data_IF_206783206486
#
_entry.id   IF_206783206486
#
_cell.length_a   1.000
_cell.length_b   1.000
_cell.length_c   1.000
_cell.angle_alpha   90.00
_cell.angle_beta   90.00
_cell.angle_gamma   90.00
#
_symmetry.space_group_name_H-M   'P 1'
#
loop_
_entity.id
_entity.type
_entity.pdbx_description
1 polymer ?
#
# COMPACT_ATOMS: atom_id res chain seq x y z
N UNK A 1 -1.53 22.87 -7.36
CA UNK A 1 -2.69 21.44 -8.26
C UNK A 1 -3.00 20.45 -7.33
N UNK A 2 -4.31 20.53 -7.31
CA UNK A 2 -4.86 19.35 -6.53
C UNK A 2 -4.95 17.73 -7.48
N UNK A 3 -3.97 17.04 -6.55
CA UNK A 3 -3.62 15.80 -7.99
C UNK A 3 -4.60 14.60 -7.74
N UNK A 4 -4.97 13.99 -6.66
CA UNK A 4 -5.82 13.43 -6.01
C UNK A 4 -6.90 13.64 -4.76
N UNK A 5 -7.67 13.31 -3.91
CA UNK A 5 -8.33 13.30 -3.13
C UNK A 5 -8.04 11.24 -2.27
N UNK A 6 -7.66 11.66 -1.01
CA UNK A 6 -7.88 10.35 0.36
C UNK A 6 -9.01 10.06 -0.02
N UNK A 7 -9.22 8.93 0.14
CA UNK A 7 -10.70 8.37 0.12
C UNK A 7 -10.63 7.09 1.26
N UNK A 8 -11.65 7.30 2.69
CA UNK A 8 -12.32 6.08 3.01
C UNK A 8 -13.42 5.66 2.51
N UNK A 9 -13.67 4.19 2.95
CA UNK A 9 -14.07 3.60 2.53
C UNK A 9 -14.82 2.33 3.77
N UNK A 10 -15.74 2.62 4.54
CA UNK A 10 -16.25 1.74 5.43
C UNK A 10 -17.02 0.53 5.56
N UNK A 11 -16.92 -0.66 5.39
CA UNK A 11 -17.91 -1.86 4.91
C UNK A 11 -18.90 -1.73 6.49
N UNK A 12 -19.80 -0.99 5.81
CA UNK A 12 -21.61 -1.14 6.67
C UNK A 12 -22.01 -2.82 6.69
N UNK A 13 -21.65 -3.44 6.27
CA UNK A 13 -22.82 -4.73 5.84
C UNK A 13 -21.68 -6.30 5.12
N UNK A 14 -21.36 -6.75 6.03
CA UNK A 14 -20.10 -8.47 5.65
C UNK A 14 -21.32 -9.30 5.82
N UNK A 15 -21.30 -10.43 4.84
CA UNK A 15 -21.82 -12.10 5.10
C UNK A 15 -21.00 -12.64 5.16
N UNK A 16 -19.57 -12.00 4.75
CA UNK A 16 -18.05 -13.55 4.42
C UNK A 16 -17.80 -13.52 5.19
N UNK A 17 -17.26 -12.11 6.05
CA UNK A 17 -16.27 -11.74 6.75
C UNK A 17 -16.23 -11.07 7.76
N UNK A 18 -15.85 -10.22 8.57
CA UNK A 18 -16.58 -9.55 10.08
C UNK A 18 -16.62 -7.83 9.05
N UNK A 19 -17.71 -7.51 9.75
CA UNK A 19 -18.22 -6.20 9.43
C UNK A 19 -17.35 -4.92 10.08
N UNK A 20 -17.47 -3.66 9.57
CA UNK A 20 -17.30 -2.66 9.98
C UNK A 20 -15.91 -2.43 9.86
N UNK A 21 -15.13 -2.73 9.03
CA UNK A 21 -13.87 -3.08 8.57
C UNK A 21 -13.38 -1.41 7.25
N UNK A 22 -12.21 -0.77 7.96
CA UNK A 22 -12.11 0.50 7.26
C UNK A 22 -10.98 0.55 6.37
N UNK A 23 -11.20 0.87 5.23
CA UNK A 23 -9.83 0.70 3.84
C UNK A 23 -9.85 2.59 3.86
N UNK A 24 -8.53 2.85 3.35
CA UNK A 24 -8.04 4.23 2.89
C UNK A 24 -7.04 3.79 1.50
N UNK A 25 -7.46 4.49 0.78
CA UNK A 25 -6.74 4.75 -0.17
C UNK A 25 -6.81 5.81 -1.16
N UNK A 26 -5.82 6.52 -1.66
CA UNK A 26 -6.14 7.46 -2.86
C UNK A 26 -6.11 7.29 -3.96
N UNK A 27 -7.36 8.18 -4.44
CA UNK A 27 -8.07 8.46 -5.69
C UNK A 27 -7.28 9.17 -6.70
N UNK A 28 -6.67 9.76 -7.16
CA UNK A 28 -6.11 10.21 -8.03
C UNK A 28 -6.79 10.79 -9.56
N UNK A 29 -6.51 12.37 -10.04
CA UNK A 29 -7.66 12.32 -10.66
C UNK A 29 -6.94 11.80 -12.13
N UNK A 30 -7.08 11.15 -13.19
CA UNK A 30 -6.65 10.69 -14.46
C UNK A 30 -6.35 9.21 -14.41
N UNK A 31 -5.82 8.67 -13.04
CA UNK A 31 -5.63 7.24 -13.17
C UNK A 31 -6.14 5.96 -12.12
N UNK A 32 -7.30 6.89 -11.34
CA UNK A 32 -8.63 6.18 -10.61
C UNK A 32 -7.67 5.94 -9.51
N UNK A 33 -7.93 4.70 -8.46
CA UNK A 33 -7.66 4.00 -7.84
C UNK A 33 -5.86 3.70 -7.56
N UNK A 34 -5.57 4.29 -6.53
CA UNK A 34 -3.64 4.21 -6.74
C UNK A 34 -3.29 2.83 -5.76
N UNK A 35 -3.35 1.78 -6.55
CA UNK A 35 -3.36 0.34 -6.33
C UNK A 35 -1.39 0.76 -5.28
N UNK A 36 -0.22 1.04 -6.14
CA UNK A 36 0.60 1.14 -5.49
C UNK A 36 0.86 2.14 -4.32
N UNK A 37 -0.29 3.25 -3.84
CA UNK A 37 -0.07 3.98 -3.04
C UNK A 37 -1.02 3.02 -1.74
N UNK A 38 -1.64 2.15 -2.16
CA UNK A 38 -2.37 1.47 -0.80
C UNK A 38 -1.33 0.46 -0.57
N UNK A 39 -1.07 -0.27 -1.60
CA UNK A 39 0.15 -1.38 -1.75
C UNK A 39 1.28 -0.63 -0.34
N UNK A 40 1.90 0.57 -0.47
CA UNK A 40 3.13 1.14 0.05
C UNK A 40 2.42 1.25 1.81
N UNK A 41 1.32 1.76 1.71
CA UNK A 41 0.91 1.82 2.92
C UNK A 41 1.04 0.76 3.68
N UNK A 42 0.21 -0.51 3.33
CA UNK A 42 0.32 -1.93 4.10
C UNK A 42 1.36 -2.13 3.77
N UNK A 43 2.24 -2.09 3.18
CA UNK A 43 3.82 -2.66 3.44
C UNK A 43 4.33 -2.03 4.76
N UNK A 44 4.09 -0.65 4.81
CA UNK A 44 4.72 0.44 6.14
C UNK A 44 4.19 -0.40 7.48
N UNK A 45 2.74 -0.33 6.98
CA UNK A 45 1.64 -0.81 8.51
C UNK A 45 2.30 -2.48 8.92
N UNK A 46 2.79 -3.11 8.03
CA UNK A 46 3.22 -4.56 8.54
C UNK A 46 4.58 -4.38 8.22
N UNK A 47 5.59 -3.33 8.60
CA UNK A 47 6.96 -2.98 8.94
C UNK A 47 7.90 -4.09 7.39
N UNK A 48 7.45 -4.26 6.55
CA UNK A 48 7.81 -4.84 4.99
C UNK A 48 8.84 -3.93 4.39
N UNK A 49 8.10 -2.83 4.70
CA UNK A 49 8.98 -1.77 3.99
C UNK A 49 9.64 -1.10 5.13
N UNK A 50 10.65 -1.09 5.36
CA UNK A 50 11.41 0.63 6.40
C UNK A 50 11.46 1.58 5.53
N UNK A 51 10.99 2.22 6.82
CA UNK A 51 11.37 3.70 7.04
C UNK A 51 12.03 4.41 7.75
N UNK A 52 13.30 5.53 7.03
CA UNK A 52 14.40 5.70 7.29
C UNK A 52 14.12 7.39 7.42
N UNK A 53 13.46 7.98 8.23
CA UNK A 53 13.46 9.08 7.55
C UNK A 53 12.61 9.72 6.20
N UNK A 54 12.74 10.04 5.72
CA UNK A 54 12.85 10.48 4.14
C UNK A 54 12.96 8.87 3.18
N UNK A 55 13.45 8.24 3.51
CA UNK A 55 14.08 6.92 2.69
C UNK A 55 13.12 6.04 3.21
N UNK A 56 12.71 5.24 1.91
CA UNK A 56 11.99 3.96 1.97
C UNK A 56 13.07 2.74 1.52
N UNK A 57 13.14 1.35 2.20
CA UNK A 57 13.95 0.70 2.52
C UNK A 57 13.51 -0.95 1.78
N UNK A 58 13.56 -1.62 1.29
CA UNK A 58 13.09 -3.13 1.09
C UNK A 58 13.84 -4.06 1.13
N UNK A 59 14.01 -5.10 2.22
CA UNK A 59 14.91 -6.41 2.45
C UNK A 59 16.19 -5.28 2.47
N UNK A 60 16.54 -4.18 2.90
CA UNK A 60 17.98 -3.59 2.74
C UNK A 60 18.25 -2.84 1.79
N UNK A 61 17.81 -3.20 0.58
CA UNK A 61 17.59 -2.54 -0.41
C UNK A 61 17.09 -0.61 -0.43
N UNK A 62 17.67 -0.07 -0.69
CA UNK A 62 16.94 1.20 -0.60
C UNK A 62 16.13 1.58 -1.95
N UNK A 63 15.35 1.46 -1.31
CA UNK A 63 14.14 2.00 -3.01
C UNK A 63 13.71 3.22 -3.63
N UNK A 64 13.57 4.10 -2.82
CA UNK A 64 13.52 5.60 -2.74
C UNK A 64 13.31 6.69 -1.94
N UNK A 65 13.21 7.92 -2.05
CA UNK A 65 13.25 8.71 -0.78
C UNK A 65 11.76 9.39 -1.57
N UNK A 66 11.32 9.30 -0.42
CA UNK A 66 9.70 9.28 -0.05
C UNK A 66 8.62 9.24 -1.12
N UNK A 67 7.41 8.90 -0.82
CA UNK A 67 5.90 8.49 -0.79
C UNK A 67 5.96 8.11 -2.60
N UNK A 68 5.76 9.00 -3.47
CA UNK A 68 5.85 9.32 -4.91
C UNK A 68 6.85 8.94 -5.43
N UNK A 69 8.05 9.09 -4.91
CA UNK A 69 9.06 8.29 -6.19
C UNK A 69 9.27 6.70 -5.76
N UNK A 70 8.32 6.56 -4.40
CA UNK A 70 8.36 5.06 -3.82
C UNK A 70 7.12 4.58 -4.91
N UNK A 71 5.87 5.34 -5.14
CA UNK A 71 5.21 4.92 -6.32
C UNK A 71 5.37 4.48 -7.50
N UNK A 72 6.66 5.14 -8.04
CA UNK A 72 6.68 5.83 -9.64
C UNK A 72 7.39 4.07 -9.42
N UNK A 73 8.70 4.08 -8.41
CA UNK A 73 9.41 2.55 -8.70
C UNK A 73 8.49 1.04 -8.67
N UNK A 74 7.73 1.60 -7.85
CA UNK A 74 6.61 0.46 -7.53
C UNK A 74 5.61 0.24 -9.11
N UNK A 75 5.55 1.35 -9.90
CA UNK A 75 4.57 1.32 -10.85
C UNK A 75 6.11 0.64 -12.22
N UNK A 76 7.14 1.05 -12.36
CA UNK A 76 7.75 0.68 -13.01
C UNK A 76 8.60 -0.76 -13.00
N UNK A 77 8.40 -1.18 -11.79
CA UNK A 77 8.88 -2.71 -11.54
C UNK A 77 8.30 -3.41 -11.02
N UNK A 78 7.15 -4.19 -12.16
CA UNK A 78 6.06 -5.22 -11.43
C UNK A 78 6.57 -6.53 -10.58
N UNK A 79 8.06 -6.86 -11.32
CA UNK A 79 8.50 -8.22 -10.01
C UNK A 79 8.02 -7.91 -8.60
N UNK A 80 9.31 -5.99 -8.11
CA UNK A 80 9.46 -6.28 -7.14
C UNK A 80 7.62 -5.88 -6.45
N UNK A 81 6.92 -4.98 -7.24
CA UNK A 81 5.10 -4.92 -7.04
C UNK A 81 4.71 -6.77 -6.33
N UNK A 82 5.10 -7.76 -7.24
CA UNK A 82 4.29 -8.83 -7.05
C UNK A 82 4.80 -9.21 -5.86
N UNK A 83 6.45 -9.04 -5.86
CA UNK A 83 7.00 -9.86 -4.41
C UNK A 83 6.57 -9.08 -3.24
N UNK A 84 6.54 -7.49 -2.85
CA UNK A 84 5.71 -7.06 -2.00
C UNK A 84 4.21 -7.31 -1.60
N UNK A 85 3.40 -7.47 -2.80
CA UNK A 85 1.97 -7.93 -2.64
C UNK A 85 1.73 -9.43 -2.00
N UNK A 86 2.89 -10.25 -2.24
CA UNK A 86 2.80 -11.61 -2.03
C UNK A 86 3.28 -11.63 -0.40
N UNK A 87 4.27 -10.89 -0.05
CA UNK A 87 4.73 -10.23 1.28
C UNK A 87 3.68 -10.14 2.28
N UNK A 88 2.84 -8.75 1.50
CA UNK A 88 1.87 -8.19 2.48
C UNK A 88 0.34 -9.49 2.84
N UNK A 89 0.52 -10.21 1.76
CA UNK A 89 -1.12 -11.20 1.68
C UNK A 89 -0.32 -12.19 2.93
N UNK A 90 1.10 -12.90 2.99
CA UNK A 90 1.19 -13.71 3.58
C UNK A 90 0.89 -13.17 5.05
N UNK A 91 1.64 -11.85 5.15
CA UNK A 91 1.44 -11.53 6.86
C UNK A 91 0.07 -11.28 6.87
N UNK A 92 -0.71 -10.65 6.17
CA UNK A 92 -2.26 -10.34 6.55
C UNK A 92 -3.06 -11.83 6.84
N UNK A 93 -2.46 -12.60 6.03
CA UNK A 93 -3.36 -14.05 6.95
C UNK A 93 -2.86 -14.82 8.01
N UNK A 94 -1.75 -14.77 8.56
CA UNK A 94 -0.58 -14.73 9.39
C UNK A 94 -1.57 -13.71 10.85
N UNK A 95 -2.21 -12.67 11.22
CA UNK A 95 -2.64 -11.76 11.67
C UNK A 95 -4.54 -12.26 11.81
N UNK A 96 -4.70 -13.22 10.51
CA UNK A 96 -5.90 -14.41 10.44
C UNK A 96 -6.01 -15.08 11.55
N UNK A 97 -5.07 -16.11 12.13
CA UNK A 97 -4.60 -17.11 12.85
C UNK A 97 -4.54 -16.77 13.94
#
# INVERSE_FOLDING_TARGET
VVTGNRTRVKVVKNKVAPPFTEAEFDIMYNEGISSTGALLDLALEKQIVEKRGSWLSYKGTQLAQGRDAAKDVLKSDQALYAEIEAAVKAKLDEDKK
#
